data_IF_709086051654
#
_entry.id   IF_709086051654
#
_cell.length_a   1.000
_cell.length_b   1.000
_cell.length_c   1.000
_cell.angle_alpha   90.00
_cell.angle_beta   90.00
_cell.angle_gamma   90.00
#
_symmetry.space_group_name_H-M   'P 1'
#
loop_
_entity.id
_entity.type
_entity.pdbx_description
1 polymer ?
#
# COMPACT_ATOMS: atom_id res chain seq x y z
N UNK A 1 27.15 14.37 -10.32
CA UNK A 1 27.57 13.70 -11.79
C UNK A 1 26.39 14.01 -12.29
N UNK A 2 25.86 14.15 -13.72
CA UNK A 2 24.55 14.00 -14.20
C UNK A 2 24.85 12.60 -15.23
N UNK A 3 24.15 11.27 -15.44
CA UNK A 3 24.30 10.57 -16.15
C UNK A 3 22.84 11.08 -17.27
N UNK A 4 23.77 10.73 -18.87
CA UNK A 4 22.91 10.69 -20.04
C UNK A 4 21.91 9.04 -19.58
N UNK A 5 20.68 9.28 -20.19
CA UNK A 5 19.90 8.45 -20.13
C UNK A 5 18.71 8.35 -21.44
N UNK A 6 18.67 6.99 -22.13
CA UNK A 6 17.37 7.36 -23.49
C UNK A 6 16.27 6.66 -22.89
N UNK A 7 15.31 7.36 -23.00
CA UNK A 7 13.97 7.05 -22.66
C UNK A 7 12.53 6.96 -23.84
N UNK A 8 12.20 6.15 -24.07
CA UNK A 8 11.41 5.83 -25.19
C UNK A 8 10.03 6.13 -24.38
N UNK A 9 9.45 7.39 -25.17
CA UNK A 9 7.98 8.27 -24.96
C UNK A 9 7.37 8.07 -26.13
N UNK A 10 5.71 7.84 -25.57
CA UNK A 10 5.17 7.98 -26.70
C UNK A 10 4.78 9.39 -27.14
N UNK A 11 4.69 9.33 -28.71
CA UNK A 11 4.42 10.53 -28.50
C UNK A 11 3.58 11.49 -28.70
N UNK A 12 2.39 11.26 -28.17
CA UNK A 12 1.55 12.74 -27.32
C UNK A 12 2.09 13.26 -26.19
N UNK A 13 3.06 12.32 -24.99
CA UNK A 13 3.65 12.69 -24.32
C UNK A 13 4.69 13.64 -24.85
N UNK A 14 5.69 13.00 -25.55
CA UNK A 14 6.41 14.02 -26.10
C UNK A 14 6.28 15.35 -26.64
N UNK A 15 5.06 15.95 -27.35
CA UNK A 15 4.11 16.93 -27.46
C UNK A 15 4.02 17.52 -26.68
N UNK A 16 3.31 17.00 -25.72
CA UNK A 16 3.26 17.86 -24.35
C UNK A 16 4.03 18.51 -23.34
N UNK A 17 5.12 17.49 -23.47
CA UNK A 17 6.62 18.19 -22.84
C UNK A 17 6.89 18.76 -23.58
N UNK A 18 6.96 19.27 -24.86
CA UNK A 18 7.56 20.31 -25.92
C UNK A 18 6.58 21.79 -25.79
N UNK A 19 5.61 21.58 -25.32
CA UNK A 19 4.54 22.77 -25.20
C UNK A 19 4.80 22.72 -23.82
N UNK A 20 5.11 22.21 -23.06
CA UNK A 20 5.33 22.95 -21.20
C UNK A 20 6.32 23.46 -21.63
N UNK A 21 8.00 22.77 -22.02
CA UNK A 21 9.03 23.41 -21.94
C UNK A 21 9.17 24.78 -22.78
N UNK A 22 8.22 25.16 -23.95
CA UNK A 22 8.47 26.61 -24.50
C UNK A 22 7.19 27.04 -23.04
N UNK A 23 5.83 26.89 -22.92
CA UNK A 23 5.04 28.03 -22.00
C UNK A 23 6.23 27.78 -20.64
N UNK A 24 6.87 27.12 -20.24
CA UNK A 24 7.64 27.71 -19.01
C UNK A 24 9.08 28.00 -18.92
N UNK A 25 9.40 27.93 -20.55
CA UNK A 25 10.77 29.07 -20.43
C UNK A 25 12.18 28.24 -20.28
N UNK A 26 11.58 26.69 -20.33
CA UNK A 26 12.69 25.70 -19.42
C UNK A 26 13.03 24.66 -20.35
N UNK A 27 14.29 23.96 -20.59
CA UNK A 27 14.26 23.15 -21.66
C UNK A 27 13.98 21.94 -21.03
N UNK A 28 13.50 20.97 -21.75
CA UNK A 28 12.56 19.39 -21.99
C UNK A 28 13.18 18.65 -20.90
N UNK A 29 14.81 18.87 -20.77
CA UNK A 29 15.48 18.38 -19.69
C UNK A 29 15.71 18.37 -18.64
N UNK A 30 15.35 20.00 -18.14
CA UNK A 30 15.26 19.98 -16.69
C UNK A 30 14.06 19.91 -16.41
N UNK A 31 12.94 20.24 -16.87
CA UNK A 31 11.29 19.85 -16.76
C UNK A 31 11.33 17.99 -16.55
N UNK A 32 11.51 17.49 -17.69
CA UNK A 32 11.81 16.39 -16.75
C UNK A 32 12.37 15.74 -16.06
N UNK A 33 13.68 16.24 -15.68
CA UNK A 33 14.60 16.09 -14.24
C UNK A 33 13.65 15.97 -12.99
N UNK A 34 12.96 17.56 -12.88
CA UNK A 34 12.44 17.94 -11.67
C UNK A 34 10.78 16.97 -12.02
N UNK A 35 10.54 16.46 -12.58
CA UNK A 35 8.94 15.42 -12.86
C UNK A 35 9.43 14.30 -12.20
N UNK A 36 10.63 13.72 -12.41
CA UNK A 36 11.04 12.81 -12.03
C UNK A 36 11.59 12.41 -10.73
N UNK A 37 12.20 13.90 -10.27
CA UNK A 37 12.76 14.11 -9.06
C UNK A 37 11.83 13.94 -7.91
N UNK A 38 10.77 14.69 -8.56
CA UNK A 38 9.63 14.83 -6.98
C UNK A 38 9.03 13.27 -7.06
N UNK A 39 8.53 12.78 -8.36
CA UNK A 39 8.08 11.35 -8.32
C UNK A 39 8.64 9.88 -7.59
N UNK A 40 10.21 10.31 -7.97
CA UNK A 40 11.02 9.45 -7.09
C UNK A 40 10.75 9.83 -5.64
N UNK A 41 11.09 10.89 -5.39
CA UNK A 41 10.93 11.43 -3.61
C UNK A 41 9.38 10.96 -2.75
N UNK A 42 8.66 11.03 -3.80
CA UNK A 42 7.51 10.77 -3.57
C UNK A 42 7.29 9.30 -3.26
N UNK A 43 7.48 8.47 -3.87
CA UNK A 43 7.52 6.40 -4.15
C UNK A 43 8.58 6.35 -3.14
N UNK A 44 9.89 6.62 -2.96
CA UNK A 44 10.71 6.39 -1.66
C UNK A 44 10.36 7.39 -0.47
N UNK A 45 9.76 7.76 -0.61
CA UNK A 45 8.65 7.81 0.95
C UNK A 45 7.97 6.62 1.09
N UNK A 46 6.79 6.37 0.12
CA UNK A 46 6.16 5.65 0.27
C UNK A 46 6.60 4.31 0.63
N UNK A 47 7.19 3.62 -0.12
CA UNK A 47 8.54 2.64 0.31
C UNK A 47 9.15 2.64 1.30
N UNK A 48 9.86 3.82 1.58
CA UNK A 48 10.25 3.51 3.11
C UNK A 48 9.02 3.52 4.14
N UNK A 49 8.21 3.78 4.09
CA UNK A 49 6.51 3.68 5.06
C UNK A 49 6.35 2.21 4.97
N UNK A 50 6.97 1.47 3.95
CA UNK A 50 6.08 0.05 4.02
C UNK A 50 7.17 -0.45 4.58
N UNK A 51 8.62 -0.55 4.22
CA UNK A 51 9.47 -1.24 4.74
C UNK A 51 10.12 -1.24 6.61
N UNK A 52 9.33 0.34 7.12
CA UNK A 52 9.18 0.48 8.49
C UNK A 52 7.79 -0.40 8.93
N UNK A 53 7.43 -0.95 8.33
CA UNK A 53 6.47 -1.66 8.82
C UNK A 53 6.97 -3.59 9.21
N UNK A 54 7.50 -3.58 9.97
CA UNK A 54 8.04 -4.61 10.52
C UNK A 54 6.37 -5.67 10.55
N UNK A 55 6.76 -6.66 9.76
CA UNK A 55 5.27 -7.51 9.43
C UNK A 55 4.69 -8.16 10.43
N UNK A 56 5.22 -8.38 11.48
CA UNK A 56 5.15 -8.99 12.85
C UNK A 56 4.54 -7.68 13.45
N UNK A 57 4.52 -6.67 13.66
CA UNK A 57 4.09 -5.48 14.00
C UNK A 57 2.88 -5.48 13.54
N UNK A 58 2.63 -5.38 12.16
CA UNK A 58 1.60 -5.01 11.76
C UNK A 58 0.06 -6.15 12.03
N UNK A 59 0.55 -7.75 12.02
CA UNK A 59 -0.11 -8.76 12.53
C UNK A 59 -0.76 -8.68 13.94
N UNK A 60 0.77 -7.95 15.10
CA UNK A 60 -0.02 -7.86 16.21
C UNK A 60 -0.57 -6.41 16.44
N UNK A 61 -0.16 -5.84 15.77
CA UNK A 61 -1.69 -4.54 15.65
C UNK A 61 -2.97 -4.86 15.31
N UNK A 62 -2.65 -5.68 13.99
CA UNK A 62 -4.38 -6.21 13.72
C UNK A 62 -4.78 -7.06 14.91
N UNK A 63 -4.16 -8.13 15.51
CA UNK A 63 -4.79 -8.74 16.69
C UNK A 63 -5.09 -7.60 17.67
N UNK A 64 -4.43 -7.09 18.13
CA UNK A 64 -4.88 -5.93 19.13
C UNK A 64 -6.11 -4.95 18.51
N UNK A 65 -6.52 -4.93 17.24
CA UNK A 65 -7.71 -3.98 17.58
C UNK A 65 -8.57 -4.88 17.15
N UNK A 66 -8.34 -6.38 16.55
CA UNK A 66 -9.61 -7.28 16.74
C UNK A 66 -10.01 -7.84 17.83
N UNK A 67 -9.23 -7.66 19.33
CA UNK A 67 -9.58 -7.74 20.34
C UNK A 67 -10.55 -5.86 20.90
N UNK A 68 -10.00 -5.46 20.13
CA UNK A 68 -10.66 -4.04 20.99
C UNK A 68 -12.04 -4.45 19.93
N UNK A 69 -12.22 -4.38 18.91
CA UNK A 69 -13.81 -5.05 18.42
C UNK A 69 -14.42 -5.52 18.85
N UNK A 70 -13.98 -6.93 19.88
CA UNK A 70 -14.68 -8.07 20.19
C UNK A 70 -15.01 -6.96 21.30
N UNK A 71 -14.09 -6.67 22.45
CA UNK A 71 -14.43 -5.76 23.75
C UNK A 71 -15.54 -4.83 23.58
N UNK A 72 -15.62 -4.54 22.33
CA UNK A 72 -16.42 -3.40 22.45
C UNK A 72 -17.63 -3.59 21.76
N UNK A 73 -17.86 -4.69 20.39
CA UNK A 73 -19.10 -5.06 20.12
C UNK A 73 -19.43 -6.49 20.75
N UNK A 74 -18.87 -6.86 21.78
CA UNK A 74 -19.24 -8.38 22.37
C UNK A 74 -19.50 -9.59 21.53
N UNK A 75 -18.81 -9.53 20.67
CA UNK A 75 -18.84 -10.38 19.22
C UNK A 75 -17.56 -11.65 19.85
N UNK A 76 -17.63 -11.97 20.78
CA UNK A 76 -17.29 -13.55 21.07
C UNK A 76 -17.22 -14.81 20.42
N UNK A 77 -16.90 -14.72 19.36
CA UNK A 77 -16.44 -15.79 18.29
C UNK A 77 -15.47 -16.93 19.14
N UNK A 78 -15.47 -17.77 19.01
CA UNK A 78 -14.57 -18.77 19.41
C UNK A 78 -13.20 -18.52 18.55
N UNK A 79 -12.21 -18.60 19.60
CA UNK A 79 -10.88 -18.32 19.25
C UNK A 79 -10.22 -19.64 17.95
N UNK A 80 -10.88 -20.65 18.26
CA UNK A 80 -10.98 -21.40 17.06
C UNK A 80 -12.28 -21.63 16.41
N UNK A 81 -12.49 -21.07 15.26
CA UNK A 81 -13.09 -20.55 13.75
C UNK A 81 -12.59 -22.03 13.06
N UNK A 82 -11.67 -22.18 13.35
CA UNK A 82 -10.85 -23.33 12.25
C UNK A 82 -11.15 -24.80 12.93
N UNK A 83 -11.13 -25.00 13.87
CA UNK A 83 -10.91 -26.17 14.51
C UNK A 83 -12.23 -26.75 14.32
N UNK A 84 -13.62 -26.29 14.55
CA UNK A 84 -14.74 -27.01 14.97
C UNK A 84 -16.41 -26.21 13.24
N UNK A 85 -15.77 -26.29 12.28
CA UNK A 85 -16.35 -26.33 11.14
C UNK A 85 -17.23 -27.16 10.60
N UNK A 86 -17.56 -28.11 11.36
CA UNK A 86 -18.61 -29.28 11.15
C UNK A 86 -19.88 -28.58 12.56
N UNK A 87 -19.40 -27.79 13.86
CA UNK A 87 -19.85 -27.70 14.27
C UNK A 87 -20.62 -26.58 14.37
N UNK A 88 -20.08 -25.56 13.46
CA UNK A 88 -20.88 -23.98 12.86
C UNK A 88 -21.40 -24.30 11.64
N UNK A 89 -21.11 -25.47 10.78
CA UNK A 89 -22.35 -26.07 9.48
C UNK A 89 -23.10 -26.72 9.94
N UNK A 90 -23.42 -27.24 11.22
CA UNK A 90 -24.30 -28.27 11.28
C UNK A 90 -24.61 -28.14 12.56
N UNK A 91 -24.49 -27.63 13.46
CA UNK A 91 -25.54 -27.27 14.77
C UNK A 91 -25.95 -28.15 15.44
N UNK A 92 -24.96 -28.31 16.58
CA UNK A 92 -25.66 -28.70 17.76
C UNK A 92 -24.55 -28.84 18.75
N UNK A 93 -24.90 -28.74 20.15
CA UNK A 93 -23.84 -28.48 21.12
C UNK A 93 -24.32 -29.87 21.80
N UNK A 94 -23.01 -30.54 22.20
CA UNK A 94 -22.28 -31.24 22.85
C UNK A 94 -22.66 -31.07 24.62
N UNK A 95 -23.91 -31.46 24.93
CA UNK A 95 -24.78 -31.81 26.16
C UNK A 95 -23.22 -32.14 26.86
N UNK A 96 -22.64 -31.08 27.96
CA UNK A 96 -21.86 -31.83 28.54
C UNK A 96 -22.84 -32.71 29.92
N UNK A 97 -21.94 -33.92 30.06
CA UNK A 97 -22.46 -34.85 31.54
C UNK A 97 -20.94 -34.17 32.49
#
# INVERSE_FOLDING_TARGET
MLVRTQIMLDDQIKRDLEYLSEVKNQSMSSLVRKFVAEKVKIEKKRVKRVKKMDPVKALLGLAKRAEEIDKKYGFSGPTDWSINHDHYLYGSPKRKK
#
